data_IF_738662241019
#
_entry.id   IF_738662241019
#
_cell.length_a   1.000
_cell.length_b   1.000
_cell.length_c   1.000
_cell.angle_alpha   90.00
_cell.angle_beta   90.00
_cell.angle_gamma   90.00
#
_symmetry.space_group_name_H-M   'P 1'
#
loop_
_entity.id
_entity.type
_entity.pdbx_description
1 polymer ?
#
# COMPACT_ATOMS: atom_id res chain seq x y z
N UNK A 1 -10.89 -0.50 -18.43
CA UNK A 1 -10.24 -1.23 -18.90
C UNK A 1 -10.14 -2.60 -18.78
N UNK A 2 -10.33 -3.58 -19.67
CA UNK A 2 -10.51 -4.92 -19.14
C UNK A 2 -9.10 -5.98 -19.35
N UNK A 3 -8.99 -6.61 -18.33
CA UNK A 3 -8.18 -7.73 -17.73
C UNK A 3 -8.35 -8.95 -18.43
N UNK A 4 -7.44 -9.24 -19.62
CA UNK A 4 -8.01 -10.09 -20.40
C UNK A 4 -6.78 -11.61 -19.78
N UNK A 5 -7.23 -12.77 -19.71
CA UNK A 5 -6.87 -13.79 -19.16
C UNK A 5 -6.16 -14.84 -20.34
N UNK A 6 -5.04 -15.52 -21.02
CA UNK A 6 -4.67 -16.02 -21.24
C UNK A 6 -4.65 -17.90 -21.24
N UNK A 7 -5.10 -18.88 -21.25
CA UNK A 7 -4.59 -20.23 -20.71
C UNK A 7 -3.72 -20.32 -21.29
N UNK A 8 -3.42 -20.40 -22.71
CA UNK A 8 -2.31 -21.34 -23.26
C UNK A 8 -1.64 -20.11 -24.38
N UNK A 9 -0.46 -19.93 -24.05
CA UNK A 9 -0.01 -18.62 -25.08
C UNK A 9 0.55 -19.75 -26.36
N UNK A 10 0.08 -19.57 -27.88
CA UNK A 10 -0.04 -19.93 -29.15
C UNK A 10 1.91 -20.34 -29.27
N UNK A 11 2.75 -18.85 -29.11
CA UNK A 11 3.64 -18.60 -29.19
C UNK A 11 4.52 -17.68 -27.66
N UNK A 12 6.10 -17.37 -28.08
CA UNK A 12 6.72 -17.22 -27.03
C UNK A 12 5.88 -15.33 -27.03
N UNK A 13 5.75 -14.70 -25.57
CA UNK A 13 5.40 -13.68 -25.50
C UNK A 13 6.07 -12.76 -25.06
N UNK A 14 7.64 -12.97 -24.71
CA UNK A 14 8.41 -11.84 -24.23
C UNK A 14 8.24 -12.47 -22.82
N UNK A 15 8.99 -10.92 -21.82
CA UNK A 15 9.01 -11.39 -20.33
C UNK A 15 7.62 -10.79 -19.63
N UNK A 16 7.39 -11.36 -18.09
CA UNK A 16 6.48 -10.90 -17.50
C UNK A 16 6.86 -9.03 -16.83
N UNK A 17 6.00 -8.37 -17.10
CA UNK A 17 6.92 -6.67 -17.10
C UNK A 17 6.88 -6.55 -15.53
N UNK A 18 6.97 -7.61 -14.74
CA UNK A 18 7.15 -7.49 -13.22
C UNK A 18 8.01 -8.03 -12.52
N UNK A 19 7.94 -9.33 -12.66
CA UNK A 19 8.97 -10.25 -12.23
C UNK A 19 10.27 -10.55 -13.46
N UNK A 20 10.14 -10.37 -14.51
CA UNK A 20 10.89 -10.78 -15.40
C UNK A 20 10.32 -11.83 -16.28
N UNK A 21 9.96 -12.97 -15.38
CA UNK A 21 10.08 -13.93 -15.82
C UNK A 21 9.67 -14.58 -17.62
N UNK A 22 10.31 -15.14 -17.91
CA UNK A 22 9.92 -15.39 -19.57
C UNK A 22 8.30 -16.44 -19.58
N UNK A 23 7.72 -15.67 -20.77
CA UNK A 23 6.55 -16.62 -20.96
C UNK A 23 6.55 -17.09 -22.38
N UNK A 24 6.97 -18.30 -22.11
CA UNK A 24 7.05 -19.13 -23.07
C UNK A 24 6.01 -19.56 -23.89
N UNK A 25 5.84 -19.72 -25.33
CA UNK A 25 4.52 -21.17 -26.05
C UNK A 25 3.79 -21.99 -24.95
N UNK A 26 2.87 -22.02 -24.84
CA UNK A 26 2.26 -23.22 -23.71
C UNK A 26 1.58 -22.56 -22.23
N UNK A 27 2.76 -21.40 -21.59
CA UNK A 27 2.40 -20.57 -21.00
C UNK A 27 1.00 -19.89 -20.17
N UNK A 28 0.77 -19.80 -19.20
CA UNK A 28 -0.22 -19.37 -18.90
C UNK A 28 -0.16 -17.22 -18.82
N UNK A 29 -0.92 -16.52 -19.07
CA UNK A 29 -0.57 -15.02 -18.75
C UNK A 29 -1.74 -14.29 -18.69
N UNK A 30 -1.40 -12.94 -18.50
CA UNK A 30 -2.75 -12.04 -18.16
C UNK A 30 -2.19 -10.68 -18.88
N UNK A 31 -3.22 -10.29 -19.76
CA UNK A 31 -2.86 -8.74 -20.40
C UNK A 31 -3.23 -7.24 -20.34
N UNK A 32 -3.11 -6.53 -20.45
CA UNK A 32 -3.91 -5.61 -20.48
C UNK A 32 -3.57 -4.48 -21.90
N UNK A 33 -4.28 -4.00 -22.85
CA UNK A 33 -3.91 -3.03 -23.59
C UNK A 33 -4.60 -1.69 -23.46
N UNK A 34 -3.63 -0.19 -23.49
CA UNK A 34 -4.16 0.68 -23.55
C UNK A 34 -4.80 1.46 -24.96
N UNK A 35 -5.88 2.03 -25.20
CA UNK A 35 -6.24 2.59 -25.83
C UNK A 35 -5.16 3.86 -26.55
N UNK A 36 -4.22 4.31 -26.32
CA UNK A 36 -3.16 4.85 -26.39
C UNK A 36 -1.54 3.84 -25.26
N UNK A 37 -0.85 3.50 -26.35
CA UNK A 37 0.25 2.71 -26.23
C UNK A 37 -0.19 1.03 -26.14
N UNK A 38 1.00 0.40 -25.81
CA UNK A 38 1.52 -1.02 -25.88
C UNK A 38 0.54 -2.01 -25.24
N UNK A 39 0.86 -3.07 -25.30
CA UNK A 39 0.12 -4.39 -24.59
C UNK A 39 1.32 -4.24 -23.12
N UNK A 40 0.59 -4.47 -22.13
CA UNK A 40 1.35 -4.79 -21.06
C UNK A 40 0.72 -6.50 -20.77
N UNK A 41 1.92 -7.10 -19.99
CA UNK A 41 1.63 -8.57 -20.43
C UNK A 41 1.91 -9.17 -18.54
N UNK A 42 1.47 -9.83 -17.83
CA UNK A 42 2.01 -10.74 -16.24
C UNK A 42 2.05 -11.82 -16.52
N UNK A 43 2.53 -12.38 -16.08
CA UNK A 43 2.70 -14.08 -15.51
C UNK A 43 1.36 -14.32 -14.53
N UNK A 44 1.04 -15.31 -14.39
CA UNK A 44 -0.22 -15.81 -12.96
C UNK A 44 0.02 -15.48 -11.86
N UNK A 45 1.40 -15.60 -11.33
CA UNK A 45 1.80 -15.60 -9.93
C UNK A 45 0.94 -14.69 -9.16
N UNK A 46 0.26 -14.63 -7.93
CA UNK A 46 -0.63 -13.49 -7.10
C UNK A 46 0.43 -12.25 -7.33
N UNK A 47 1.62 -11.83 -6.70
CA UNK A 47 2.18 -10.88 -6.86
C UNK A 47 2.67 -10.53 -8.57
N UNK A 48 2.28 -10.75 -9.15
CA UNK A 48 2.63 -10.10 -10.67
C UNK A 48 0.94 -9.71 -10.65
N UNK A 49 0.19 -9.29 -10.16
CA UNK A 49 -1.15 -9.37 -10.82
C UNK A 49 -1.37 -7.96 -10.84
N UNK A 50 -2.25 -7.45 -12.29
CA UNK A 50 -1.94 -5.92 -12.58
C UNK A 50 -2.97 -5.27 -11.17
N UNK A 51 -2.53 -4.36 -10.53
CA UNK A 51 -3.04 -3.06 -9.57
C UNK A 51 -3.72 -2.69 -10.51
N UNK A 52 -4.38 -1.64 -9.48
CA UNK A 52 -5.02 -0.59 -9.93
C UNK A 52 -4.29 0.69 -10.89
N UNK A 53 -3.13 1.16 -9.90
CA UNK A 53 -1.84 1.77 -10.39
C UNK A 53 -1.47 1.08 -11.79
N UNK A 54 -1.85 0.02 -11.84
CA UNK A 54 -1.03 -0.26 -13.79
C UNK A 54 -2.34 -0.30 -14.32
N UNK A 55 -3.40 0.27 -14.28
CA UNK A 55 -4.43 0.29 -14.94
C UNK A 55 -5.05 1.61 -15.72
N UNK A 56 -3.80 2.77 -14.97
CA UNK A 56 -4.34 3.85 -15.43
C UNK A 56 -3.18 4.13 -16.33
N UNK A 57 -3.31 5.41 -17.20
CA UNK A 57 -2.47 6.01 -17.87
C UNK A 57 -1.95 7.44 -17.73
N UNK A 58 -2.45 7.31 -16.74
CA UNK A 58 -2.22 8.95 -15.75
C UNK A 58 -0.87 8.88 -15.18
N UNK A 59 0.32 9.36 -15.07
CA UNK A 59 1.15 9.25 -13.64
C UNK A 59 1.23 9.35 -12.34
N UNK A 60 0.24 10.83 -12.13
CA UNK A 60 -0.71 11.38 -11.11
C UNK A 60 -1.17 9.94 -10.51
N UNK A 61 -2.26 9.47 -11.13
CA UNK A 61 -3.35 8.60 -10.93
C UNK A 61 -2.44 7.41 -10.45
N UNK A 62 -1.32 6.63 -11.28
CA UNK A 62 -0.77 5.71 -11.13
C UNK A 62 0.10 5.89 -9.38
N UNK A 63 0.76 7.01 -9.37
CA UNK A 63 1.41 6.97 -8.06
C UNK A 63 -0.08 7.24 -7.14
N UNK A 64 -0.75 7.92 -7.10
CA UNK A 64 -1.90 7.84 -6.18
C UNK A 64 -2.26 6.30 -5.17
N UNK A 65 -2.63 6.02 -6.84
CA UNK A 65 -3.09 4.39 -6.42
C UNK A 65 -2.02 3.46 -6.00
N UNK A 66 -0.51 3.43 -6.36
CA UNK A 66 0.68 2.98 -5.98
C UNK A 66 0.80 3.29 -4.70
N UNK A 67 0.76 4.33 -3.72
CA UNK A 67 0.68 4.65 -2.52
C UNK A 67 -0.77 3.74 -1.38
N UNK A 68 -1.90 4.03 -2.33
CA UNK A 68 -2.75 3.07 -1.53
C UNK A 68 -2.60 1.67 -1.45
N UNK A 69 -2.03 1.16 -2.73
CA UNK A 69 -1.99 -0.03 -2.84
C UNK A 69 -0.95 -0.83 -1.70
N UNK A 70 0.13 0.11 -1.38
CA UNK A 70 1.04 0.23 -0.22
C UNK A 70 0.39 -0.04 0.87
N UNK A 71 -0.18 0.89 1.57
CA UNK A 71 -0.88 0.93 2.66
C UNK A 71 -1.89 -0.26 3.05
N UNK A 72 -2.86 -0.98 1.62
CA UNK A 72 -3.59 -1.85 1.62
C UNK A 72 -2.56 -3.24 1.71
N UNK A 73 -1.31 -3.35 1.53
CA UNK A 73 -0.44 -4.37 1.38
C UNK A 73 -0.19 -4.37 3.09
N UNK A 74 0.57 -3.35 3.42
CA UNK A 74 0.61 -3.74 4.76
C UNK A 74 -0.81 -4.04 6.15
N UNK A 75 -1.66 -3.44 5.60
CA UNK A 75 -2.96 -3.88 6.67
C UNK A 75 -3.28 -5.48 6.48
N UNK A 76 -3.05 -6.02 5.18
CA UNK A 76 -3.24 -7.14 5.16
C UNK A 76 -2.36 -7.64 5.83
N UNK A 77 -0.78 -7.48 5.90
CA UNK A 77 0.08 -7.76 6.90
C UNK A 77 0.27 -7.80 8.36
N UNK A 78 -0.80 -6.68 8.86
CA UNK A 78 -1.23 -6.25 10.11
C UNK A 78 -2.22 -7.34 10.69
N UNK A 79 -3.73 -7.84 9.70
CA UNK A 79 -3.92 -8.49 9.54
C UNK A 79 -4.12 -10.00 10.22
N UNK A 80 -2.77 -9.98 9.25
CA UNK A 80 -2.69 -11.66 9.50
C UNK A 80 -1.70 -11.65 10.57
N UNK A 81 -0.84 -10.81 11.16
CA UNK A 81 0.04 -10.89 12.57
C UNK A 81 -1.38 -10.44 13.78
N UNK A 82 -2.33 -10.18 13.66
CA UNK A 82 -3.66 -10.28 14.85
C UNK A 82 -4.20 -11.07 14.33
N UNK A 83 -4.16 -12.22 13.53
CA UNK A 83 -5.13 -13.71 13.79
C UNK A 83 -3.71 -14.61 14.29
N UNK A 84 -2.18 -14.34 14.57
CA UNK A 84 -1.34 -15.11 15.07
C UNK A 84 -0.99 -14.44 16.70
N UNK A 85 -2.00 -13.44 16.92
CA UNK A 85 -2.10 -12.78 18.05
C UNK A 85 -0.30 -12.42 18.75
N UNK A 86 0.71 -12.28 17.99
CA UNK A 86 2.27 -12.22 18.02
C UNK A 86 2.69 -10.52 18.28
N UNK A 87 2.58 -9.68 19.57
CA UNK A 87 2.49 -8.82 19.84
C UNK A 87 3.66 -7.73 19.18
N UNK A 88 5.24 -7.91 18.97
CA UNK A 88 6.39 -7.72 18.32
C UNK A 88 5.98 -7.60 16.97
N UNK A 89 5.04 -8.02 16.41
CA UNK A 89 4.78 -8.41 14.88
C UNK A 89 3.67 -7.74 14.53
N UNK A 90 2.93 -7.34 15.80
CA UNK A 90 1.50 -5.88 15.85
C UNK A 90 2.41 -4.80 15.57
N UNK A 91 3.27 -4.28 16.45
CA UNK A 91 3.98 -3.39 16.49
C UNK A 91 4.98 -2.25 15.38
N UNK A 92 5.92 -3.93 14.37
CA UNK A 92 6.27 -3.46 13.28
C UNK A 92 5.80 -3.01 12.31
N UNK A 93 4.50 -3.81 12.08
CA UNK A 93 3.18 -3.90 11.28
C UNK A 93 2.88 -2.39 11.30
N UNK A 94 2.04 -2.06 12.51
CA UNK A 94 1.80 -0.64 12.57
C UNK A 94 2.78 0.59 12.40
N UNK A 95 4.36 0.24 12.67
CA UNK A 95 4.90 1.28 12.57
C UNK A 95 5.49 1.44 10.88
N UNK A 96 5.16 0.56 10.00
CA UNK A 96 5.05 -0.10 8.94
C UNK A 96 4.12 0.78 8.24
N UNK A 97 3.31 0.97 8.71
CA UNK A 97 1.94 1.10 8.33
C UNK A 97 2.25 3.14 8.45
N UNK A 98 2.44 3.44 9.89
CA UNK A 98 2.32 4.82 9.96
C UNK A 98 3.68 5.87 8.59
N UNK A 99 4.77 4.75 8.72
CA UNK A 99 6.29 5.65 7.79
C UNK A 99 5.23 5.62 6.09
N UNK A 100 4.49 3.98 5.77
CA UNK A 100 3.69 4.22 4.49
C UNK A 100 2.76 4.98 4.28
N UNK A 101 1.82 5.51 5.23
CA UNK A 101 1.13 6.43 5.24
C UNK A 101 1.81 8.38 5.42
N UNK A 102 2.64 8.46 5.74
CA UNK A 102 3.40 9.47 5.60
C UNK A 102 4.05 9.78 4.14
N UNK A 103 4.50 8.50 3.77
CA UNK A 103 5.02 8.86 2.29
C UNK A 103 4.23 9.24 1.46
N UNK A 104 2.53 8.34 1.71
CA UNK A 104 1.78 8.47 0.78
C UNK A 104 0.96 9.48 0.89
N UNK A 105 1.05 10.41 1.89
CA UNK A 105 0.82 11.43 2.20
C UNK A 105 1.14 12.77 1.29
N UNK A 106 2.69 12.68 1.41
CA UNK A 106 3.73 13.35 0.78
C UNK A 106 3.61 13.26 -0.76
N UNK A 107 3.40 12.05 -1.11
CA UNK A 107 3.42 11.98 -2.34
C UNK A 107 1.99 12.41 -3.04
N UNK A 108 0.71 12.25 -2.34
CA UNK A 108 -0.47 13.19 -2.70
C UNK A 108 -0.70 14.63 -2.84
N UNK A 109 0.61 15.20 -1.76
CA UNK A 109 0.19 16.48 -1.87
C UNK A 109 1.60 17.26 -3.27
N UNK A 110 2.43 16.63 -3.47
CA UNK A 110 3.51 16.79 -4.44
C UNK A 110 2.11 16.82 -5.72
N UNK A 111 1.53 15.74 -5.99
CA UNK A 111 0.55 15.90 -6.80
C UNK A 111 -0.47 17.12 -6.82
N UNK A 112 -0.89 16.85 -5.47
CA UNK A 112 -1.97 18.79 -5.16
C UNK A 112 -0.83 19.73 -6.33
N UNK A 113 0.36 20.08 -5.49
CA UNK A 113 1.36 20.91 -5.82
C UNK A 113 1.34 21.07 -7.58
N UNK A 114 1.72 20.21 -7.95
CA UNK A 114 1.36 19.90 -9.83
C UNK A 114 0.31 19.96 -10.04
N UNK A 115 -1.07 20.03 -9.76
CA UNK A 115 -2.81 20.65 -10.03
C UNK A 115 -2.30 21.79 -9.91
N UNK A 116 -1.75 22.35 -9.19
CA UNK A 116 -1.98 23.85 -9.25
C UNK A 116 -0.95 24.78 -9.98
N UNK A 117 0.43 24.02 -10.24
CA UNK A 117 1.14 24.62 -11.36
C UNK A 117 0.23 24.68 -12.82
N UNK A 118 -0.11 23.21 -12.71
CA UNK A 118 -0.96 23.12 -14.83
C UNK A 118 -1.47 24.02 -14.40
N UNK A 119 -2.89 24.51 -12.85
CA UNK A 119 -3.76 25.76 -13.56
C UNK A 119 -3.16 26.78 -13.61
N UNK A 120 -2.16 27.27 -13.25
CA UNK A 120 -1.41 28.54 -13.24
C UNK A 120 -1.16 28.45 -14.49
N UNK A 121 -0.30 27.80 -14.82
CA UNK A 121 0.26 28.09 -16.38
C UNK A 121 -1.24 28.09 -17.03
N UNK A 122 -2.01 27.60 -17.35
CA UNK A 122 -3.12 27.37 -18.37
C UNK A 122 -3.72 29.17 -17.63
N UNK A 123 -3.60 29.60 -16.30
CA UNK A 123 -4.48 30.39 -16.50
C UNK A 123 -3.89 32.24 -17.31
N UNK A 124 -2.64 31.55 -16.95
CA UNK A 124 -1.54 32.49 -18.05
C UNK A 124 -1.98 32.60 -19.92
N UNK A 125 -2.14 31.30 -20.17
CA UNK A 125 -2.60 31.32 -21.51
C UNK A 125 -4.64 31.57 -22.07
N UNK A 126 -5.40 31.04 -21.29
CA UNK A 126 -6.69 30.27 -20.67
C UNK A 126 -7.38 30.93 -19.73
N UNK A 127 -7.25 32.13 -19.81
CA UNK A 127 -8.06 32.58 -18.27
C UNK A 127 -9.58 32.07 -17.98
N UNK A 128 -10.06 32.56 -16.65
CA UNK A 128 -11.73 32.36 -16.90
C UNK A 128 -11.92 31.35 -17.32
N UNK A 129 -11.32 30.06 -17.80
CA UNK A 129 -11.64 28.62 -18.37
C UNK A 129 -12.18 27.95 -17.02
N UNK A 130 -13.45 27.15 -17.60
CA UNK A 130 -13.88 26.23 -16.42
C UNK A 130 -13.06 25.23 -15.90
N UNK A 131 -11.76 25.00 -16.78
CA UNK A 131 -11.38 23.37 -17.21
C UNK A 131 -10.03 23.62 -15.73
N UNK A 132 -9.51 25.16 -15.64
CA UNK A 132 -8.61 25.66 -14.52
C UNK A 132 -9.55 25.32 -12.97
N UNK A 133 -10.98 26.35 -13.05
CA UNK A 133 -11.64 25.51 -11.75
C UNK A 133 -11.56 23.97 -11.34
N UNK A 134 -11.79 23.26 -12.50
CA UNK A 134 -11.56 21.63 -12.39
C UNK A 134 -10.54 21.24 -12.40
N UNK A 135 -9.56 22.06 -12.11
CA UNK A 135 -7.90 21.51 -11.36
C UNK A 135 -7.61 21.75 -10.19
N UNK A 136 -7.90 23.13 -10.04
CA UNK A 136 -7.99 23.39 -8.85
C UNK A 136 -8.74 22.56 -7.86
N UNK A 137 -10.17 22.36 -8.08
CA UNK A 137 -10.63 21.37 -7.49
C UNK A 137 -10.41 20.15 -7.12
N UNK A 138 -9.43 19.52 -7.60
CA UNK A 138 -8.69 18.43 -8.29
C UNK A 138 -7.42 18.14 -7.00
N UNK A 139 -6.69 19.49 -6.97
CA UNK A 139 -5.99 20.19 -6.25
C UNK A 139 -6.43 20.09 -4.71
N UNK A 140 -7.59 20.64 -4.54
CA UNK A 140 -8.26 20.72 -3.26
C UNK A 140 -8.69 19.50 -2.45
N UNK A 141 -9.23 18.52 -3.89
CA UNK A 141 -9.46 17.02 -3.40
C UNK A 141 -8.22 16.22 -2.30
N UNK A 142 -7.19 16.68 -3.65
CA UNK A 142 -5.59 15.61 -3.07
C UNK A 142 -5.33 16.21 -2.01
N UNK A 143 -5.26 17.60 -1.01
CA UNK A 143 -4.68 18.27 -0.07
C UNK A 143 -5.86 17.58 1.01
N UNK A 144 -7.53 17.41 1.07
CA UNK A 144 -8.32 17.08 1.54
C UNK A 144 -8.11 15.49 2.41
N UNK A 145 -7.77 14.75 1.40
CA UNK A 145 -6.92 13.60 1.43
C UNK A 145 -5.72 13.45 2.03
N UNK A 146 -4.63 13.90 2.11
CA UNK A 146 -3.65 14.27 2.38
C UNK A 146 -3.62 14.10 3.59
N UNK A 147 -5.12 15.14 4.47
CA UNK A 147 -4.73 15.57 5.83
C UNK A 147 -5.64 14.69 6.32
N UNK A 148 -6.44 13.84 5.72
CA UNK A 148 -7.27 12.44 6.25
C UNK A 148 -6.08 11.60 6.26
N UNK A 149 -5.45 11.13 5.78
CA UNK A 149 -4.03 10.62 5.91
C UNK A 149 -3.46 10.81 7.12
N UNK A 150 -2.58 11.84 7.35
CA UNK A 150 -2.16 12.43 8.62
C UNK A 150 -2.78 12.01 10.12
N UNK A 151 -4.17 12.73 9.78
CA UNK A 151 -5.17 12.31 10.91
C UNK A 151 -4.81 10.32 11.29
N UNK A 152 -5.28 9.61 10.27
CA UNK A 152 -4.59 8.32 10.33
C UNK A 152 -3.56 7.94 11.28
N UNK A 153 -2.43 8.26 10.04
CA UNK A 153 -0.95 8.72 10.93
C UNK A 153 -0.98 8.79 12.18
N UNK A 154 -1.91 9.87 12.72
CA UNK A 154 -1.48 9.69 14.16
C UNK A 154 -2.21 8.52 15.10
N UNK A 155 -3.51 8.56 14.37
CA UNK A 155 -3.95 7.09 15.45
C UNK A 155 -3.49 5.71 14.93
N UNK A 156 -2.99 5.81 14.65
CA UNK A 156 -1.34 4.57 13.79
C UNK A 156 -0.61 4.18 14.77
N UNK A 157 -0.25 5.46 15.09
CA UNK A 157 1.50 6.01 15.90
C UNK A 157 0.76 5.82 17.24
N UNK A 158 -0.08 6.37 17.87
CA UNK A 158 -1.04 6.22 19.03
C UNK A 158 -1.24 5.01 19.25
N UNK A 159 -1.73 4.21 18.47
CA UNK A 159 -1.88 2.48 18.35
C UNK A 159 -0.82 1.73 18.81
N UNK A 160 0.02 2.08 17.86
CA UNK A 160 1.79 1.28 17.80
C UNK A 160 2.32 1.40 19.50
N UNK A 161 2.50 2.70 19.95
CA UNK A 161 2.62 3.05 21.48
C UNK A 161 2.35 2.23 22.06
N UNK A 162 0.36 2.12 22.21
CA UNK A 162 -0.39 1.22 23.14
C UNK A 162 0.00 -0.24 22.99
N UNK A 163 0.25 -0.71 21.94
CA UNK A 163 0.67 -2.07 21.64
C UNK A 163 2.01 -2.43 21.90
N UNK A 164 3.30 -1.92 22.41
CA UNK A 164 4.42 -2.07 23.02
C UNK A 164 4.09 -1.75 24.21
N UNK A 165 3.01 -0.46 24.93
CA UNK A 165 2.77 -0.83 26.17
C UNK A 165 2.33 -1.84 26.56
N UNK A 166 1.52 -2.83 26.19
CA UNK A 166 0.72 -3.83 26.33
C UNK A 166 1.57 -5.42 26.24
N UNK A 167 2.73 -5.02 25.25
CA UNK A 167 3.45 -6.40 24.83
C UNK A 167 4.70 -6.24 26.05
N UNK A 168 4.69 -4.82 26.78
CA UNK A 168 5.69 -4.97 27.66
C UNK A 168 5.35 -5.72 29.13
N UNK A 169 3.72 -5.52 29.29
CA UNK A 169 2.73 -6.18 30.78
C UNK A 169 3.30 -7.65 30.33
N UNK A 170 2.95 -8.15 29.08
CA UNK A 170 2.73 -9.53 28.69
C UNK A 170 4.48 -10.30 29.17
N UNK A 171 5.21 -9.80 28.48
CA UNK A 171 6.66 -10.22 29.27
C UNK A 171 6.93 -10.10 30.61
N UNK A 172 6.33 -9.21 31.46
CA UNK A 172 6.13 -9.14 33.04
C UNK A 172 5.04 -10.29 33.17
N UNK A 173 4.38 -10.87 32.67
CA UNK A 173 3.27 -11.68 33.29
C UNK A 173 3.98 -13.18 32.95
N UNK A 174 4.78 -13.61 31.90
CA UNK A 174 5.47 -14.64 31.44
C UNK A 174 6.57 -14.92 32.60
N UNK A 175 7.36 -13.51 32.80
CA UNK A 175 8.26 -13.70 33.94
C UNK A 175 8.00 -14.06 35.00
N UNK A 176 6.66 -13.74 35.95
CA UNK A 176 6.63 -14.24 36.71
C UNK A 176 5.53 -15.61 36.98
N UNK A 177 5.00 -15.60 35.88
CA UNK A 177 4.91 -17.10 35.66
C UNK A 177 5.57 -18.35 35.65
N UNK A 178 6.63 -17.95 35.05
CA UNK A 178 8.13 -18.78 35.31
C UNK A 178 8.36 -18.61 36.75
N UNK A 179 8.69 -17.30 37.67
CA UNK A 179 9.31 -17.58 39.04
C UNK A 179 7.97 -18.34 40.04
N UNK A 180 6.51 -17.82 39.51
CA UNK A 180 5.98 -18.64 40.39
C UNK A 180 5.97 -20.37 39.60
N UNK A 181 6.22 -21.13 38.63
CA UNK A 181 6.58 -22.13 38.23
C UNK A 181 7.74 -22.33 38.74
N UNK A 182 8.85 -21.99 39.16
CA UNK A 182 10.15 -22.09 39.62
C UNK A 182 10.26 -22.24 41.51
N UNK A 183 9.10 -21.67 41.90
CA UNK A 183 8.71 -21.68 43.09
C UNK A 183 7.58 -23.02 43.33
N UNK A 184 7.33 -23.29 42.60
CA UNK A 184 6.05 -24.66 42.81
C UNK A 184 7.02 -26.15 42.54
N UNK A 185 7.58 -25.63 42.17
CA UNK A 185 8.85 -26.91 41.62
C UNK A 185 9.83 -26.96 43.25
N UNK A 186 10.70 -26.11 43.39
CA UNK A 186 11.26 -25.86 44.01
C UNK A 186 11.25 -26.37 46.04
N UNK A 187 9.40 -26.25 45.89
CA UNK A 187 9.04 -26.40 47.60
C UNK A 187 8.60 -27.94 47.49
N UNK A 188 9.60 -28.60 48.08
CA UNK A 188 9.30 -29.87 48.41
C UNK A 188 8.50 -30.12 49.65
N UNK A 189 7.13 -30.09 49.04
CA UNK A 189 6.02 -31.06 49.74
C UNK A 189 6.73 -32.46 50.18
N UNK A 190 7.57 -33.09 50.97
CA UNK A 190 8.06 -34.14 51.75
C UNK A 190 9.29 -34.91 51.22
#
# INVERSE_FOLDING_TARGET
MRITRVKKARKDQGSCGRCFEPLLKGYSYRWIKFRRGGKRKRCMKNACRFRASDMTTSDKRSDFFSAQEQIEDEVTALQNSLSEFIPERISECLEGIVSQIEESAMSIEEVAEGYDESAANMEEYFSGSSQIDEIVEKAEQCRSRAQEWEDLQGKASEMAENVKECDFTFERIESLLEEIADLAIDDPMW
#
